data_IF_146822559840
#
_entry.id   IF_146822559840
#
_cell.length_a   1.000
_cell.length_b   1.000
_cell.length_c   1.000
_cell.angle_alpha   90.00
_cell.angle_beta   90.00
_cell.angle_gamma   90.00
#
_symmetry.space_group_name_H-M   'P 1'
#
loop_
_entity.id
_entity.type
_entity.pdbx_description
1 polymer ?
#
# COMPACT_ATOMS: atom_id res chain seq x y z
N UNK A 1 -58.65 -24.11 1.13
CA UNK A 1 -57.16 -23.98 1.35
C UNK A 1 -56.26 -23.44 0.29
N UNK A 2 -55.62 -22.46 0.47
CA UNK A 2 -54.91 -21.57 0.03
C UNK A 2 -53.50 -22.25 0.19
N UNK A 3 -52.72 -23.01 -0.66
CA UNK A 3 -51.63 -23.64 -0.06
C UNK A 3 -50.49 -22.59 -0.71
N UNK A 4 -49.68 -21.09 -0.29
CA UNK A 4 -48.73 -20.59 -0.06
C UNK A 4 -47.42 -20.66 -0.40
N UNK A 5 -46.56 -21.49 -1.21
CA UNK A 5 -45.31 -21.82 -0.61
C UNK A 5 -44.28 -20.46 0.00
N UNK A 6 -44.13 -20.27 0.65
CA UNK A 6 -43.36 -19.03 1.75
C UNK A 6 -41.92 -19.47 1.19
N UNK A 7 -41.41 -19.37 -0.09
CA UNK A 7 -40.31 -19.26 0.10
C UNK A 7 -39.75 -18.10 1.16
N UNK A 8 -38.99 -18.78 2.38
CA UNK A 8 -38.12 -17.63 2.99
C UNK A 8 -37.06 -16.78 1.93
N UNK A 9 -36.96 -15.44 2.57
CA UNK A 9 -35.95 -14.38 1.58
C UNK A 9 -34.85 -15.18 1.69
N UNK A 10 -33.82 -15.75 0.95
CA UNK A 10 -32.55 -16.82 1.11
C UNK A 10 -31.24 -15.44 0.50
N UNK A 11 -30.67 -14.84 1.68
CA UNK A 11 -29.25 -14.04 1.27
C UNK A 11 -28.20 -14.57 0.90
N UNK A 12 -27.47 -14.62 -0.09
CA UNK A 12 -26.42 -15.28 -0.99
C UNK A 12 -25.60 -13.83 -0.89
N UNK A 13 -23.60 -14.45 -0.35
CA UNK A 13 -22.76 -13.28 -0.73
C UNK A 13 -22.20 -14.18 -1.70
N UNK A 14 -21.72 -13.64 -3.10
CA UNK A 14 -20.66 -13.98 -3.70
C UNK A 14 -19.36 -13.55 -3.53
N UNK A 15 -18.24 -14.17 -3.57
CA UNK A 15 -17.20 -13.95 -3.09
C UNK A 15 -16.63 -14.15 -4.88
N UNK A 16 -15.80 -13.45 -5.53
CA UNK A 16 -14.97 -13.43 -6.65
C UNK A 16 -14.19 -14.91 -6.87
N UNK A 17 -14.36 -15.52 -7.92
CA UNK A 17 -13.62 -16.97 -8.49
C UNK A 17 -14.40 -18.32 -6.81
N UNK A 18 -15.32 -17.66 -6.23
CA UNK A 18 -16.33 -18.76 -5.80
C UNK A 18 -17.70 -19.11 -5.63
N UNK A 19 -18.21 -20.18 -5.35
CA UNK A 19 -19.67 -20.20 -5.55
C UNK A 19 -20.75 -19.57 -4.78
N UNK A 20 -21.73 -18.59 -4.78
CA UNK A 20 -22.20 -18.49 -3.83
C UNK A 20 -22.76 -19.63 -2.21
N UNK A 21 -22.30 -18.75 -1.31
CA UNK A 21 -22.05 -18.70 -0.25
C UNK A 21 -23.40 -18.10 1.00
N UNK A 22 -24.21 -19.34 1.35
CA UNK A 22 -25.57 -19.50 2.52
C UNK A 22 -25.15 -18.21 3.74
N UNK A 23 -25.65 -17.57 4.08
CA UNK A 23 -25.56 -16.52 4.98
C UNK A 23 -26.68 -17.50 6.40
N UNK A 24 -26.27 -18.21 6.84
CA UNK A 24 -27.11 -18.65 7.85
C UNK A 24 -26.90 -17.69 9.30
N UNK A 25 -28.82 -17.64 9.76
CA UNK A 25 -28.83 -17.15 10.58
C UNK A 25 -28.53 -17.65 11.71
N UNK A 26 -28.00 -17.25 12.48
CA UNK A 26 -27.88 -18.40 13.31
C UNK A 26 -29.07 -18.52 14.48
N UNK A 27 -29.40 -19.57 15.44
CA UNK A 27 -30.51 -19.92 15.65
C UNK A 27 -30.83 -18.86 17.04
N UNK A 28 -30.20 -17.52 17.15
CA UNK A 28 -30.14 -16.75 18.21
C UNK A 28 -30.59 -15.39 17.79
N UNK A 29 -30.95 -15.40 16.25
CA UNK A 29 -30.91 -14.21 15.32
C UNK A 29 -32.66 -14.28 15.26
N UNK A 30 -33.53 -13.10 15.84
CA UNK A 30 -34.61 -13.02 15.44
C UNK A 30 -34.66 -12.53 13.76
N UNK A 31 -35.80 -13.52 13.39
CA UNK A 31 -35.96 -12.71 11.78
C UNK A 31 -36.27 -11.30 11.61
N UNK A 32 -35.85 -9.97 10.81
CA UNK A 32 -36.34 -9.52 10.97
C UNK A 32 -37.56 -8.90 11.21
N UNK A 33 -38.38 -8.24 11.65
CA UNK A 33 -39.69 -8.03 11.62
C UNK A 33 -39.67 -7.17 10.95
N UNK A 34 -40.91 -7.70 9.33
CA UNK A 34 -41.10 -7.22 8.00
C UNK A 34 -40.51 -5.89 7.65
N UNK A 35 -40.45 -5.03 8.14
CA UNK A 35 -40.28 -3.80 7.93
C UNK A 35 -39.10 -3.14 7.80
N UNK A 36 -37.91 -3.96 9.06
CA UNK A 36 -36.47 -3.28 9.09
C UNK A 36 -35.42 -4.10 9.92
N UNK A 37 -34.48 -4.69 8.84
CA UNK A 37 -33.56 -5.92 9.87
C UNK A 37 -32.48 -5.20 9.48
N UNK A 38 -31.30 -4.77 10.42
CA UNK A 38 -30.16 -4.61 10.63
C UNK A 38 -29.03 -5.95 10.55
N UNK A 39 -28.75 -5.90 9.14
CA UNK A 39 -27.67 -7.52 9.18
C UNK A 39 -25.92 -6.84 8.95
N UNK A 40 -25.32 -7.08 9.87
CA UNK A 40 -23.76 -7.08 9.73
C UNK A 40 -23.01 -8.58 9.22
N UNK A 41 -21.71 -8.08 7.92
CA UNK A 41 -20.97 -9.00 7.63
C UNK A 41 -20.03 -8.92 8.59
N UNK A 42 -19.17 -10.07 9.00
CA UNK A 42 -17.79 -10.06 9.50
C UNK A 42 -17.19 -11.23 8.82
N UNK A 43 -15.49 -10.34 8.34
CA UNK A 43 -14.84 -10.95 7.69
C UNK A 43 -13.92 -11.36 8.83
N UNK A 44 -13.80 -12.71 9.03
CA UNK A 44 -12.45 -13.43 9.46
C UNK A 44 -11.43 -12.99 8.60
N UNK A 45 -10.42 -12.22 8.59
CA UNK A 45 -9.36 -12.60 8.02
C UNK A 45 -8.59 -13.95 8.58
N UNK A 46 -7.87 -14.76 8.28
CA UNK A 46 -6.84 -15.51 8.72
C UNK A 46 -5.86 -14.98 9.63
N UNK A 47 -5.30 -15.69 10.72
CA UNK A 47 -4.27 -15.35 11.71
C UNK A 47 -2.84 -14.64 10.83
N UNK A 48 -2.77 -15.57 9.87
CA UNK A 48 -1.79 -15.15 8.59
C UNK A 48 -1.84 -13.91 7.93
N UNK A 49 -3.09 -13.62 7.93
CA UNK A 49 -3.31 -12.11 7.01
C UNK A 49 -2.76 -10.86 8.05
N UNK A 50 -1.44 -10.30 6.97
CA UNK A 50 -1.52 -8.88 7.91
C UNK A 50 -2.51 -7.55 7.61
N UNK A 51 -2.80 -7.47 8.51
CA UNK A 51 -3.83 -6.12 8.67
C UNK A 51 -3.74 -4.96 7.92
N UNK A 52 -2.09 -5.03 8.17
CA UNK A 52 -1.62 -3.47 7.15
C UNK A 52 -1.86 -3.68 5.77
N UNK A 53 -1.28 -4.63 5.08
CA UNK A 53 -1.35 -5.04 3.73
C UNK A 53 -2.81 -5.21 3.49
N UNK A 54 -3.93 -5.41 4.01
CA UNK A 54 -5.35 -5.80 3.86
C UNK A 54 -5.97 -4.27 3.73
N UNK A 55 -5.26 -3.15 4.45
CA UNK A 55 -5.33 -1.59 4.32
C UNK A 55 -4.56 -0.60 3.70
N UNK A 56 -3.76 -1.12 3.70
CA UNK A 56 -2.50 -0.11 3.09
C UNK A 56 -1.52 -0.29 1.89
N UNK A 57 -0.97 0.71 1.25
CA UNK A 57 -0.49 0.09 0.05
C UNK A 57 1.35 0.16 0.50
N UNK A 58 1.87 -0.84 0.66
CA UNK A 58 3.22 -0.86 1.26
C UNK A 58 4.72 -1.10 0.11
N UNK A 59 5.40 -0.30 0.42
CA UNK A 59 6.82 -0.84 -0.48
C UNK A 59 7.85 -1.48 0.53
N UNK A 60 8.87 -2.34 0.41
CA UNK A 60 9.77 -2.68 0.80
C UNK A 60 10.99 -2.62 -0.34
N UNK A 61 12.50 -1.98 0.49
CA UNK A 61 13.37 -1.97 -0.42
C UNK A 61 13.80 -3.18 -0.65
N UNK A 62 14.19 -4.00 -1.83
CA UNK A 62 14.49 -4.90 -1.97
C UNK A 62 16.37 -5.69 -1.13
N UNK A 63 16.41 -6.57 -1.11
CA UNK A 63 17.64 -7.59 -0.45
C UNK A 63 18.68 -6.64 -1.69
N UNK A 64 19.96 -6.05 -0.38
CA UNK A 64 21.11 -5.12 -1.16
C UNK A 64 20.80 -3.73 -1.35
N UNK A 65 19.93 -3.21 -1.07
CA UNK A 65 19.38 -2.12 -1.59
C UNK A 65 18.60 -1.32 -0.27
N UNK A 66 19.04 -1.70 0.82
CA UNK A 66 18.41 -1.38 1.79
C UNK A 66 19.08 -0.51 2.35
N UNK A 67 19.87 0.29 2.44
CA UNK A 67 20.87 1.66 2.40
C UNK A 67 21.71 1.95 1.50
N UNK A 68 21.07 1.86 0.07
CA UNK A 68 21.90 2.75 -1.23
C UNK A 68 20.29 2.87 -2.02
N UNK A 69 18.91 2.42 -1.67
CA UNK A 69 18.02 2.82 -2.69
C UNK A 69 18.03 4.49 -2.77
N UNK A 70 18.07 4.94 -4.18
CA UNK A 70 17.95 6.36 -4.47
C UNK A 70 16.63 6.89 -3.77
N UNK A 71 16.61 7.81 -3.61
CA UNK A 71 14.95 8.68 -3.65
C UNK A 71 15.43 9.46 -5.02
N UNK A 72 14.22 9.77 -5.74
CA UNK A 72 13.77 11.32 -6.46
C UNK A 72 12.72 11.95 -6.43
N UNK A 73 12.89 12.95 -6.35
CA UNK A 73 11.53 14.21 -6.78
C UNK A 73 10.79 14.12 -7.93
N UNK A 74 9.81 14.62 -7.86
CA UNK A 74 8.96 14.66 -9.10
C UNK A 74 9.50 14.78 -10.79
N UNK A 75 10.52 15.20 -10.35
CA UNK A 75 11.19 15.22 -11.81
C UNK A 75 12.48 14.79 -12.17
N UNK A 76 12.11 13.46 -11.47
CA UNK A 76 12.74 12.49 -11.83
C UNK A 76 14.55 12.72 -11.51
N UNK A 77 15.22 13.48 -10.62
CA UNK A 77 16.40 13.94 -9.79
C UNK A 77 16.05 13.31 -8.50
N UNK A 78 17.77 13.03 -8.29
CA UNK A 78 18.58 12.12 -7.25
C UNK A 78 17.87 13.58 -5.95
N UNK A 79 17.24 12.86 -5.11
CA UNK A 79 17.55 13.66 -3.78
C UNK A 79 18.66 13.75 -3.03
N UNK A 80 19.43 14.90 -2.82
CA UNK A 80 20.73 14.57 -1.72
C UNK A 80 19.84 14.65 -1.02
N UNK A 81 20.49 13.63 -0.10
CA UNK A 81 19.99 13.22 1.79
C UNK A 81 21.84 13.27 2.25
N UNK A 82 22.53 14.31 1.96
CA UNK A 82 23.87 14.21 2.54
C UNK A 82 24.39 12.90 3.11
N UNK A 83 24.40 12.45 2.21
CA UNK A 83 24.70 10.42 2.72
C UNK A 83 24.36 10.14 3.70
N UNK A 84 22.99 10.02 4.13
CA UNK A 84 21.96 9.38 4.90
C UNK A 84 21.07 9.02 4.00
N UNK A 85 20.91 7.43 4.66
CA UNK A 85 19.81 6.60 3.74
C UNK A 85 18.62 6.23 4.33
N UNK A 86 17.43 6.46 3.99
CA UNK A 86 16.10 5.34 4.42
C UNK A 86 16.92 4.25 5.03
N UNK A 87 16.96 3.53 5.93
CA UNK A 87 17.18 2.50 5.96
C UNK A 87 15.87 1.69 6.42
N UNK A 88 15.74 0.31 5.71
CA UNK A 88 14.76 -0.52 6.16
C UNK A 88 14.23 -0.37 8.10
N UNK A 89 13.02 0.45 7.14
CA UNK A 89 12.30 0.71 8.53
C UNK A 89 12.69 0.08 10.47
N UNK A 90 13.84 0.13 11.11
CA UNK A 90 14.03 -0.40 12.20
C UNK A 90 13.65 0.36 13.40
N UNK A 91 13.03 0.09 14.09
CA UNK A 91 12.51 -0.19 15.47
C UNK A 91 11.37 1.00 15.77
N UNK A 92 9.96 0.80 16.14
CA UNK A 92 8.80 1.34 16.89
C UNK A 92 7.63 0.63 16.27
N UNK A 93 7.55 -0.71 16.13
CA UNK A 93 6.21 -1.51 16.53
C UNK A 93 6.35 -2.92 15.99
N UNK A 94 5.85 -3.55 17.06
CA UNK A 94 6.21 -4.79 17.37
C UNK A 94 5.27 -5.67 16.20
N UNK A 95 5.02 -5.59 14.97
CA UNK A 95 3.83 -5.78 13.60
C UNK A 95 5.03 -5.34 12.44
N UNK A 96 4.32 -5.49 11.09
CA UNK A 96 5.00 -5.99 10.01
C UNK A 96 5.92 -5.53 9.10
N UNK A 97 7.43 -5.37 10.10
CA UNK A 97 8.23 -5.79 9.15
C UNK A 97 8.40 -4.39 7.85
N UNK A 98 9.80 -3.29 7.98
CA UNK A 98 10.07 -2.52 7.01
C UNK A 98 9.25 -2.09 5.61
N UNK A 99 8.14 -1.60 5.88
CA UNK A 99 7.35 -1.04 4.76
C UNK A 99 6.93 0.68 4.60
N UNK A 100 7.13 1.24 3.83
CA UNK A 100 7.40 2.48 3.21
C UNK A 100 6.02 2.34 2.98
N UNK A 101 4.66 3.40 3.21
CA UNK A 101 3.59 3.40 2.67
C UNK A 101 3.61 4.07 1.80
N UNK A 102 2.83 4.10 0.48
CA UNK A 102 2.36 4.62 -1.04
C UNK A 102 1.12 4.95 -0.62
N UNK A 103 0.77 6.06 -1.60
CA UNK A 103 -0.30 6.34 -2.15
C UNK A 103 -0.91 6.21 -3.76
N UNK A 104 0.12 6.55 -4.24
CA UNK A 104 -0.06 6.48 -6.39
C UNK A 104 1.59 5.78 -6.57
N UNK A 105 1.30 5.60 -7.99
CA UNK A 105 2.28 5.48 -8.80
C UNK A 105 2.53 6.50 -10.01
N UNK A 106 3.53 6.82 -10.61
CA UNK A 106 3.67 7.75 -11.88
C UNK A 106 4.95 7.23 -12.46
N UNK A 107 4.43 7.28 -13.33
CA UNK A 107 5.89 7.44 -15.14
C UNK A 107 6.73 8.56 -14.54
N UNK A 108 7.61 8.64 -13.96
CA UNK A 108 8.51 10.18 -14.12
C UNK A 108 9.84 9.50 -15.38
N UNK A 109 10.17 11.11 -15.87
CA UNK A 109 11.48 10.73 -16.69
C UNK A 109 12.19 10.89 -15.85
N UNK A 110 13.47 9.82 -16.08
CA UNK A 110 14.75 9.71 -15.32
C UNK A 110 15.48 10.94 -16.45
N UNK A 111 16.41 11.67 -15.94
CA UNK A 111 16.90 12.50 -17.40
C UNK A 111 18.53 11.88 -17.16
N UNK A 112 18.83 11.51 -16.17
CA UNK A 112 20.56 10.50 -16.17
C UNK A 112 20.13 9.23 -16.65
N UNK A 113 18.90 8.68 -17.00
CA UNK A 113 18.37 7.29 -17.87
C UNK A 113 18.66 8.00 -19.12
N UNK A 114 17.62 9.00 -19.70
CA UNK A 114 16.80 9.12 -20.97
C UNK A 114 15.71 8.32 -21.13
N UNK A 115 15.25 8.27 -20.08
CA UNK A 115 14.06 7.29 -19.91
C UNK A 115 13.06 7.55 -18.99
N UNK A 116 11.10 6.78 -19.29
CA UNK A 116 10.68 6.96 -18.39
C UNK A 116 10.16 5.93 -17.65
N UNK A 117 10.68 6.11 -15.62
CA UNK A 117 10.66 4.91 -14.94
C UNK A 117 9.57 4.76 -14.51
N UNK A 118 9.10 3.66 -13.84
CA UNK A 118 7.78 3.61 -12.89
C UNK A 118 8.18 3.87 -11.34
N UNK A 119 7.15 4.62 -10.62
CA UNK A 119 7.71 5.03 -9.52
C UNK A 119 6.80 5.00 -8.68
N UNK A 120 7.24 4.73 -7.72
CA UNK A 120 5.48 5.06 -5.97
C UNK A 120 6.04 6.12 -5.13
N UNK A 121 5.80 7.12 -5.20
CA UNK A 121 5.57 8.05 -4.15
C UNK A 121 5.21 7.67 -2.72
N UNK A 122 6.70 8.39 -1.62
CA UNK A 122 6.34 7.72 -0.74
C UNK A 122 5.62 8.69 0.48
N UNK A 123 4.22 8.09 0.81
CA UNK A 123 3.74 9.56 2.51
C UNK A 123 4.36 9.91 2.69
N UNK A 124 4.46 11.45 3.11
CA UNK A 124 5.22 12.06 3.72
C UNK A 124 6.45 13.33 3.24
N UNK A 125 6.85 13.76 4.14
CA UNK A 125 7.69 14.40 3.61
C UNK A 125 8.93 14.46 4.68
N UNK A 126 8.84 13.64 5.84
CA UNK A 126 9.95 14.01 6.98
C UNK A 126 9.68 12.54 7.37
N UNK A 127 11.03 11.82 7.35
CA UNK A 127 11.47 10.63 7.46
C UNK A 127 12.66 10.44 8.71
N UNK A 128 12.90 9.40 8.96
CA UNK A 128 13.97 8.87 10.14
C UNK A 128 14.51 8.40 9.27
N UNK A 129 15.78 8.78 8.80
CA UNK A 129 16.99 8.37 8.12
C UNK A 129 18.01 7.51 9.35
N UNK A 130 19.09 7.02 8.93
CA UNK A 130 20.41 6.55 8.94
C UNK A 130 21.36 7.51 8.61
N UNK A 131 22.30 8.44 9.85
CA UNK A 131 23.36 8.44 9.05
C UNK A 131 24.65 8.04 9.62
N UNK A 132 25.37 7.26 8.39
CA UNK A 132 26.27 6.43 8.25
C UNK A 132 27.45 7.41 8.76
N UNK A 133 27.45 8.50 9.28
CA UNK A 133 28.60 9.66 10.25
C UNK A 133 28.57 9.50 11.89
N UNK A 134 27.52 9.12 11.99
CA UNK A 134 27.05 9.32 13.58
C UNK A 134 28.08 8.58 14.08
N UNK A 135 28.44 9.02 15.17
CA UNK A 135 29.53 8.81 16.19
C UNK A 135 28.69 7.02 16.82
N UNK A 136 27.36 7.36 16.93
CA UNK A 136 26.62 6.31 17.88
C UNK A 136 25.38 5.82 16.35
N UNK A 137 26.28 4.60 16.50
CA UNK A 137 25.70 3.87 15.34
C UNK A 137 24.31 3.48 15.36
N UNK A 138 23.28 3.74 16.34
CA UNK A 138 21.87 4.11 16.06
C UNK A 138 21.39 5.38 16.32
N UNK A 139 22.08 5.94 15.65
CA UNK A 139 20.91 7.29 15.55
C UNK A 139 20.17 7.18 14.33
N UNK A 140 19.10 7.76 14.87
CA UNK A 140 17.93 8.56 13.93
C UNK A 140 17.80 9.78 13.24
N UNK A 141 18.15 10.35 12.46
CA UNK A 141 17.89 11.62 12.16
C UNK A 141 16.42 12.00 11.43
N UNK A 142 15.57 12.97 11.79
CA UNK A 142 14.42 13.29 10.79
C UNK A 142 14.61 14.34 10.33
N UNK A 143 14.49 14.11 8.74
CA UNK A 143 14.95 14.66 8.04
C UNK A 143 13.90 15.21 6.95
N UNK A 144 12.84 16.42 6.77
CA UNK A 144 12.44 17.02 6.15
C UNK A 144 13.32 16.84 4.06
N UNK A 145 12.73 16.15 3.55
CA UNK A 145 13.03 15.59 2.15
C UNK A 145 12.28 15.66 1.21
N UNK A 146 11.03 16.17 1.03
CA UNK A 146 9.96 16.88 0.07
C UNK A 146 9.10 15.62 -0.55
N UNK A 147 8.14 15.89 -1.52
CA UNK A 147 7.46 14.53 -2.11
C UNK A 147 9.01 13.86 -2.51
N UNK A 148 9.17 12.70 -2.53
CA UNK A 148 10.16 11.58 -2.51
C UNK A 148 9.41 10.24 -3.49
N UNK A 149 10.21 9.79 -4.25
CA UNK A 149 9.64 8.26 -5.00
C UNK A 149 10.68 7.69 -5.17
N UNK A 150 10.24 6.63 -5.40
CA UNK A 150 11.76 5.40 -5.58
C UNK A 150 10.73 4.26 -6.80
N UNK A 151 11.77 4.25 -6.98
CA UNK A 151 11.66 3.27 -8.51
C UNK A 151 11.14 2.22 -7.88
N UNK A 152 9.99 1.53 -8.84
CA UNK A 152 9.56 0.50 -8.75
C UNK A 152 9.95 -1.10 -8.77
N UNK A 153 11.42 -0.96 -9.74
CA UNK A 153 12.31 -1.84 -9.58
C UNK A 153 12.74 -2.19 -9.00
N UNK A 154 13.01 -1.13 -7.66
CA UNK A 154 13.96 -1.08 -6.49
C UNK A 154 13.34 -1.48 -5.32
N UNK A 155 11.96 -2.22 -5.23
CA UNK A 155 11.30 -2.40 -4.19
C UNK A 155 10.28 -3.76 -4.23
N UNK A 156 9.62 -4.15 -3.49
CA UNK A 156 8.82 -5.10 -3.20
C UNK A 156 7.38 -4.72 -2.77
N UNK A 157 6.29 -4.46 -3.71
CA UNK A 157 4.68 -3.85 -3.21
C UNK A 157 4.32 -4.58 -2.68
N UNK A 158 3.39 -4.46 -1.64
CA UNK A 158 2.82 -5.48 -1.05
C UNK A 158 1.27 -4.53 -0.61
N UNK A 159 0.35 -5.51 0.00
CA UNK A 159 -1.34 -4.68 0.36
C UNK A 159 -1.99 -4.10 -1.16
N UNK A 160 -2.59 -3.33 -0.85
CA UNK A 160 -4.06 -2.81 -1.66
C UNK A 160 -3.23 -2.35 -3.29
N UNK A 161 -3.52 -2.55 -3.90
CA UNK A 161 -2.86 -1.85 -5.60
C UNK A 161 -2.81 -0.48 -5.49
N UNK A 162 -2.42 0.44 -5.81
CA UNK A 162 -2.15 1.81 -6.41
C UNK A 162 -2.63 1.95 -7.59
N UNK A 163 -3.19 3.28 -8.19
CA UNK A 163 -3.49 3.48 -9.44
C UNK A 163 -2.25 4.17 -9.71
N UNK A 164 -2.32 3.72 -11.33
CA UNK A 164 -1.20 4.69 -11.70
C UNK A 164 -1.52 5.93 -12.58
N UNK A 165 -0.69 7.13 -12.53
CA UNK A 165 -1.46 8.62 -12.56
C UNK A 165 -0.92 8.47 -14.02
N UNK A 166 -0.39 8.40 -14.70
CA UNK A 166 -0.10 8.82 -15.86
C UNK A 166 0.84 7.46 -16.96
N UNK A 167 1.08 7.62 -18.02
CA UNK A 167 1.72 6.79 -18.66
C UNK A 167 3.72 6.81 -19.11
N UNK A 168 3.89 5.78 -19.43
CA UNK A 168 5.50 6.00 -19.80
C UNK A 168 5.72 7.58 -20.68
N UNK A 169 4.95 7.23 -22.06
CA UNK A 169 4.36 8.40 -23.34
C UNK A 169 4.55 9.74 -22.85
N UNK A 170 3.12 9.79 -21.69
CA UNK A 170 3.08 10.95 -21.27
C UNK A 170 4.00 11.29 -20.43
N UNK A 171 4.73 10.69 -19.28
CA UNK A 171 5.96 11.50 -18.65
C UNK A 171 7.33 11.38 -19.92
N UNK A 172 7.84 10.92 -20.53
CA UNK A 172 8.82 11.39 -22.26
C UNK A 172 8.35 12.95 -22.62
N UNK A 173 6.69 13.19 -23.04
CA UNK A 173 6.47 14.16 -23.35
C UNK A 173 6.03 15.12 -23.21
N UNK A 174 6.28 14.90 -21.37
CA UNK A 174 6.31 16.37 -20.87
C UNK A 174 8.00 16.87 -20.43
N UNK A 175 9.28 15.82 -20.41
CA UNK A 175 10.36 16.12 -19.87
C UNK A 175 10.89 16.33 -21.68
N UNK A 176 10.21 16.63 -23.05
CA UNK A 176 10.12 17.21 -24.21
C UNK A 176 9.86 18.98 -24.77
N UNK A 177 8.86 19.46 -23.21
CA UNK A 177 8.67 20.46 -22.76
C UNK A 177 9.81 21.51 -22.64
#
# INVERSE_FOLDING_TARGET
MIDTDYTDPQLYVRIAGTKDQFLYWTDAGDYPDEDEGNFSFRFFMDDNHNFAESTQSLVTFKPGLEKTTPLYNDQGQLVDLGGKYLEKAARGNFLPENNYQVDYARYIWVPSEKKAELFYHLIGTTFSMRDPHSKYEYTWVKQNVGSVYVKASDVTFKGLKVKTQNTAEEATKLAEK
#
